data_IF_046365736156
#
_entry.id   IF_046365736156
#
_cell.length_a   1.000
_cell.length_b   1.000
_cell.length_c   1.000
_cell.angle_alpha   90.00
_cell.angle_beta   90.00
_cell.angle_gamma   90.00
#
_symmetry.space_group_name_H-M   'P 1'
#
loop_
_entity.id
_entity.type
_entity.pdbx_description
1 polymer ?
#
# COMPACT_ATOMS: atom_id res chain seq x y z
N UNK A 1 39.03 9.07 -28.60
CA UNK A 1 38.91 9.55 -26.86
C UNK A 1 37.68 9.23 -26.68
N UNK A 2 37.45 8.47 -25.56
CA UNK A 2 36.14 7.39 -25.05
C UNK A 2 35.28 8.69 -24.69
N UNK A 3 34.28 8.99 -24.67
CA UNK A 3 33.30 9.72 -24.02
C UNK A 3 33.57 9.44 -22.51
N UNK A 4 33.49 10.63 -21.64
CA UNK A 4 33.62 10.13 -19.55
C UNK A 4 32.89 9.35 -19.58
N UNK A 5 32.63 8.33 -18.47
CA UNK A 5 31.55 7.58 -18.11
C UNK A 5 30.35 8.39 -17.53
N UNK A 6 29.41 8.00 -17.43
CA UNK A 6 28.28 9.07 -16.86
C UNK A 6 28.13 9.06 -15.21
N UNK A 7 27.72 9.88 -14.24
CA UNK A 7 27.57 10.15 -13.32
C UNK A 7 27.26 8.64 -12.45
N UNK A 8 26.31 8.05 -13.14
CA UNK A 8 25.60 6.73 -12.93
C UNK A 8 26.83 5.73 -12.93
N UNK A 9 27.87 5.31 -14.05
CA UNK A 9 28.73 4.61 -14.37
C UNK A 9 29.80 5.09 -12.78
N UNK A 10 30.11 6.39 -13.22
CA UNK A 10 31.62 6.72 -12.52
C UNK A 10 30.95 6.12 -10.65
N UNK A 11 29.72 6.17 -10.22
CA UNK A 11 29.06 6.22 -9.12
C UNK A 11 29.13 4.27 -8.91
N UNK A 12 29.01 3.95 -9.70
CA UNK A 12 28.84 2.98 -9.66
C UNK A 12 29.96 1.64 -9.58
N UNK A 13 31.39 1.92 -10.42
CA UNK A 13 32.59 1.82 -10.37
C UNK A 13 33.11 2.18 -9.29
N UNK A 14 32.86 3.25 -8.53
CA UNK A 14 33.89 3.59 -7.07
C UNK A 14 32.95 3.50 -6.26
N UNK A 15 31.74 2.27 -6.09
CA UNK A 15 31.31 1.94 -5.08
C UNK A 15 32.14 -0.08 -4.76
N UNK A 16 32.50 -0.73 -5.54
CA UNK A 16 33.65 -1.80 -6.07
C UNK A 16 35.13 -1.09 -5.43
N UNK A 17 35.34 -0.36 -5.00
CA UNK A 17 36.96 -0.18 -5.07
C UNK A 17 36.99 -0.14 -3.45
N UNK A 18 36.38 -0.29 -3.05
CA UNK A 18 36.99 -0.87 -1.04
C UNK A 18 36.17 -2.24 -1.47
N UNK A 19 37.76 -2.83 -0.51
CA UNK A 19 37.12 -4.90 -0.22
C UNK A 19 35.94 -4.74 0.83
N UNK A 20 35.07 -5.36 0.26
CA UNK A 20 33.67 -5.51 1.49
C UNK A 20 33.83 -6.45 2.07
N UNK A 21 34.47 -7.91 1.75
CA UNK A 21 34.87 -8.97 2.76
C UNK A 21 36.28 -9.26 2.62
N UNK A 22 37.44 -9.09 3.48
CA UNK A 22 38.49 -9.36 3.43
C UNK A 22 38.92 -10.97 3.09
N UNK A 23 39.67 -11.38 2.03
CA UNK A 23 40.02 -12.54 1.38
C UNK A 23 38.77 -12.79 0.67
N UNK A 24 37.86 -12.47 -0.21
CA UNK A 24 37.20 -12.51 -1.16
C UNK A 24 36.98 -11.20 -2.26
N UNK A 25 37.20 -11.69 -3.39
CA UNK A 25 36.31 -10.90 -4.49
C UNK A 25 35.40 -10.04 -4.55
N UNK A 26 35.32 -8.92 -4.70
CA UNK A 26 34.43 -7.81 -4.37
C UNK A 26 32.99 -8.01 -4.84
N UNK A 27 32.76 -9.14 -6.27
CA UNK A 27 31.53 -9.54 -6.34
C UNK A 27 30.79 -10.56 -5.55
N UNK A 28 31.69 -11.66 -5.63
CA UNK A 28 30.71 -12.31 -4.41
C UNK A 28 30.63 -11.92 -2.48
N UNK A 29 31.31 -10.75 -2.59
CA UNK A 29 31.47 -10.64 -1.05
C UNK A 29 29.70 -9.79 -1.30
N UNK A 30 29.60 -9.22 -2.65
CA UNK A 30 28.55 -8.15 -2.54
C UNK A 30 27.38 -8.89 -2.08
N UNK A 31 27.33 -10.00 -3.56
CA UNK A 31 26.43 -10.74 -3.70
C UNK A 31 26.10 -12.13 -2.07
N UNK A 32 27.27 -12.19 -1.23
CA UNK A 32 26.35 -12.48 0.24
C UNK A 32 26.01 -11.73 1.00
N UNK A 33 26.40 -10.17 0.66
CA UNK A 33 25.59 -9.28 1.89
C UNK A 33 24.19 -8.78 1.00
N UNK A 34 24.20 -9.09 -0.34
CA UNK A 34 22.87 -9.22 -0.79
C UNK A 34 21.69 -9.89 -0.73
N UNK A 35 21.80 -11.21 0.03
CA UNK A 35 21.34 -12.08 1.19
C UNK A 35 21.11 -11.59 2.02
N UNK A 36 21.80 -10.65 2.92
CA UNK A 36 21.45 -10.58 4.20
C UNK A 36 19.80 -10.13 4.34
N UNK A 37 18.85 -10.22 5.29
CA UNK A 37 17.73 -9.74 5.12
C UNK A 37 18.10 -7.69 5.74
N UNK A 38 16.99 -7.40 5.12
CA UNK A 38 16.28 -5.58 5.04
C UNK A 38 16.89 -5.52 6.59
N UNK A 39 15.98 -6.12 7.67
CA UNK A 39 15.68 -5.71 9.00
C UNK A 39 17.13 -5.66 9.40
N UNK A 40 18.43 -6.04 9.13
CA UNK A 40 20.00 -5.90 9.46
C UNK A 40 20.25 -5.21 8.58
N UNK A 41 20.28 -4.63 8.15
CA UNK A 41 20.81 -3.63 6.92
C UNK A 41 21.05 -2.20 7.75
N UNK A 42 20.65 -1.89 8.63
CA UNK A 42 20.83 -0.01 9.60
C UNK A 42 21.93 -0.86 10.60
N UNK A 43 22.06 -2.04 11.14
CA UNK A 43 23.16 -2.47 12.10
C UNK A 43 24.41 -3.01 11.32
N UNK A 44 24.18 -3.58 10.14
CA UNK A 44 25.46 -3.40 9.38
C UNK A 44 26.04 -2.21 8.61
N UNK A 45 25.33 -1.12 8.76
CA UNK A 45 25.70 0.01 7.71
C UNK A 45 26.61 0.99 8.90
N UNK A 46 26.78 0.33 9.90
CA UNK A 46 27.31 0.91 11.38
C UNK A 46 28.74 0.54 11.19
N UNK A 47 29.44 -0.56 10.82
CA UNK A 47 30.12 -1.92 11.27
C UNK A 47 31.56 -1.18 10.39
N UNK A 48 31.55 -0.45 8.91
CA UNK A 48 32.56 0.00 8.19
C UNK A 48 31.88 0.87 7.71
N UNK A 49 33.01 1.61 6.93
CA UNK A 49 32.81 2.59 5.49
C UNK A 49 32.41 2.20 4.32
N UNK A 50 33.09 0.44 4.77
CA UNK A 50 32.39 0.12 2.84
C UNK A 50 31.14 -0.49 3.10
N UNK A 51 30.68 -1.02 3.93
CA UNK A 51 29.41 -1.64 4.26
C UNK A 51 28.32 -0.83 4.17
N UNK A 52 29.14 0.54 5.05
CA UNK A 52 27.77 1.74 5.12
C UNK A 52 27.43 2.13 2.88
N UNK A 53 28.17 2.49 2.77
CA UNK A 53 28.71 2.76 1.31
C UNK A 53 27.97 1.73 0.51
N UNK A 54 28.14 0.47 0.61
CA UNK A 54 27.10 -0.98 -0.12
C UNK A 54 25.58 -1.17 0.17
N UNK A 55 25.52 -0.68 1.56
CA UNK A 55 24.01 -1.26 1.75
C UNK A 55 23.67 0.39 1.69
N UNK A 56 23.96 1.23 1.71
CA UNK A 56 23.58 2.60 1.18
C UNK A 56 23.16 2.47 -0.71
N UNK A 57 23.91 1.76 -1.44
CA UNK A 57 23.71 1.95 -2.87
C UNK A 57 22.60 1.40 -3.88
N UNK A 58 22.54 1.89 -4.58
CA UNK A 58 20.85 1.46 -5.27
C UNK A 58 21.97 0.18 -6.10
N UNK A 59 23.12 -0.54 -5.94
CA UNK A 59 24.29 -1.44 -6.53
C UNK A 59 22.95 -2.67 -5.98
N UNK A 60 23.14 -2.48 -4.21
CA UNK A 60 22.58 -3.79 -3.38
C UNK A 60 20.75 -3.93 -3.66
N UNK A 61 19.94 -2.93 -4.19
CA UNK A 61 18.94 -2.97 -4.68
C UNK A 61 18.74 -3.73 -5.84
N UNK A 62 19.77 -3.61 -6.82
CA UNK A 62 19.54 -4.27 -8.40
C UNK A 62 20.49 -5.81 -8.34
N UNK A 63 20.95 -5.96 -7.35
CA UNK A 63 21.72 -7.43 -7.03
C UNK A 63 20.46 -8.23 -6.25
N UNK A 64 19.94 -7.62 -5.24
CA UNK A 64 18.37 -8.17 -4.88
C UNK A 64 17.44 -8.73 -5.80
N UNK A 65 17.01 -7.84 -6.45
CA UNK A 65 16.11 -7.76 -7.55
C UNK A 65 16.65 -9.13 -8.54
N UNK A 66 18.03 -8.90 -8.86
CA UNK A 66 18.27 -10.00 -10.01
C UNK A 66 18.62 -11.35 -9.77
N UNK A 67 19.09 -11.55 -8.17
CA UNK A 67 19.84 -12.94 -8.10
C UNK A 67 19.11 -13.40 -6.45
N UNK A 68 18.49 -12.37 -6.00
CA UNK A 68 17.95 -12.48 -4.89
C UNK A 68 16.29 -13.16 -5.06
N UNK A 69 15.73 -13.91 -4.63
CA UNK A 69 14.56 -14.62 -4.61
C UNK A 69 13.96 -13.94 -3.26
N UNK A 70 13.85 -12.66 -3.30
CA UNK A 70 13.54 -11.63 -1.94
C UNK A 70 12.27 -11.77 -1.74
N UNK A 71 11.56 -12.44 -0.88
CA UNK A 71 10.51 -12.23 -0.27
C UNK A 71 9.57 -11.07 -0.42
N UNK A 72 8.13 -10.32 -0.61
CA UNK A 72 8.23 -8.99 -0.70
C UNK A 72 7.66 -8.78 0.80
N UNK A 73 8.02 -7.80 1.17
CA UNK A 73 8.13 -7.14 2.32
C UNK A 73 6.65 -6.77 2.60
N UNK A 74 6.43 -6.47 3.78
CA UNK A 74 5.07 -5.66 4.27
C UNK A 74 5.44 -4.56 4.96
N UNK A 75 5.44 -3.20 3.99
CA UNK A 75 4.96 -2.04 4.61
C UNK A 75 3.56 -1.35 5.35
N UNK A 76 3.44 -0.89 6.60
CA UNK A 76 2.54 -0.96 7.59
C UNK A 76 2.80 0.34 8.19
N UNK A 77 1.11 1.30 7.76
CA UNK A 77 1.15 2.44 8.55
C UNK A 77 0.40 2.22 9.38
N UNK A 78 0.61 2.23 10.84
CA UNK A 78 -0.66 2.61 11.28
C UNK A 78 -1.36 3.50 11.54
N UNK A 79 -0.83 4.74 11.38
CA UNK A 79 -1.80 6.02 11.40
C UNK A 79 -1.09 6.81 11.03
N UNK A 80 -1.04 8.31 11.20
CA UNK A 80 -0.57 9.41 10.41
C UNK A 80 1.03 9.40 10.07
N UNK A 81 1.64 8.81 9.05
CA UNK A 81 2.80 8.79 8.86
C UNK A 81 3.84 10.00 9.34
N UNK A 82 3.42 11.23 9.40
CA UNK A 82 4.15 12.55 9.49
C UNK A 82 4.34 12.29 11.38
N UNK A 83 3.42 11.75 11.73
CA UNK A 83 3.60 11.59 13.40
C UNK A 83 3.52 9.92 14.56
N UNK A 84 3.97 9.35 13.53
CA UNK A 84 3.77 7.68 13.93
C UNK A 84 4.83 7.34 13.38
N UNK A 85 6.01 6.60 13.29
CA UNK A 85 6.61 5.34 12.78
C UNK A 85 5.99 4.59 12.09
N UNK A 86 6.09 4.52 10.88
CA UNK A 86 5.89 3.42 9.85
C UNK A 86 6.72 2.17 9.96
N UNK A 87 6.49 1.01 9.95
CA UNK A 87 6.75 -0.21 10.00
C UNK A 87 7.10 -1.01 8.53
N UNK A 88 8.32 -1.53 8.24
CA UNK A 88 8.42 -2.65 6.95
C UNK A 88 8.15 -4.04 8.05
N UNK A 89 7.74 -4.89 8.03
CA UNK A 89 7.56 -6.18 8.12
C UNK A 89 8.55 -7.63 7.29
N UNK A 90 9.07 -8.33 7.92
CA UNK A 90 9.33 -9.23 6.76
C UNK A 90 8.60 -10.37 7.36
N UNK A 91 7.72 -10.81 6.71
CA UNK A 91 6.70 -12.34 7.09
C UNK A 91 7.78 -13.36 7.05
N UNK A 92 8.94 -14.22 6.45
CA UNK A 92 9.61 -15.03 6.50
C UNK A 92 10.36 -14.86 7.78
N UNK A 93 11.25 -13.73 8.00
CA UNK A 93 11.88 -13.92 9.31
C UNK A 93 11.27 -13.41 10.47
N UNK A 94 10.29 -12.82 10.39
CA UNK A 94 8.99 -12.56 11.65
C UNK A 94 9.75 -11.31 12.08
N UNK A 95 10.59 -10.19 11.09
CA UNK A 95 11.25 -9.43 11.59
C UNK A 95 10.53 -7.53 11.24
N UNK A 96 10.96 -7.13 12.18
CA UNK A 96 10.19 -5.79 11.73
C UNK A 96 11.87 -4.52 11.70
N UNK A 97 11.28 -4.04 11.03
CA UNK A 97 12.46 -2.79 10.59
C UNK A 97 11.55 -1.34 10.88
N UNK A 98 11.57 -0.09 11.84
CA UNK A 98 10.92 1.00 11.65
C UNK A 98 11.99 2.05 10.65
N UNK A 99 10.54 2.19 9.74
CA UNK A 99 11.23 3.54 8.91
C UNK A 99 11.44 5.11 9.44
N UNK A 100 12.25 5.57 9.06
CA UNK A 100 11.85 7.14 9.64
C UNK A 100 10.47 7.43 9.20
N UNK A 101 9.63 8.81 10.13
CA UNK A 101 8.65 9.34 10.28
C UNK A 101 8.77 10.53 8.49
N UNK A 102 7.61 10.56 8.29
CA UNK A 102 7.27 11.03 6.44
C UNK A 102 7.78 12.71 7.45
N UNK A 103 8.27 13.56 6.65
CA UNK A 103 8.33 15.12 6.81
C UNK A 103 6.90 15.83 7.29
N UNK A 104 6.76 16.10 8.34
CA UNK A 104 5.62 17.05 9.05
C UNK A 104 5.12 18.56 8.70
N UNK A 105 3.94 18.86 8.58
CA UNK A 105 3.30 19.75 8.42
C UNK A 105 2.28 20.23 9.58
N UNK A 106 3.25 21.32 10.15
CA UNK A 106 2.94 22.06 11.37
C UNK A 106 1.14 22.24 11.51
N UNK A 107 0.77 22.64 10.32
CA UNK A 107 -0.67 23.43 10.48
C UNK A 107 -1.54 22.01 9.63
N UNK A 108 -0.91 20.96 9.60
CA UNK A 108 -1.61 20.09 9.46
C UNK A 108 -1.60 18.96 10.48
N UNK A 109 -2.73 18.01 10.50
CA UNK A 109 -2.85 16.57 10.98
C UNK A 109 -3.70 15.91 11.12
N UNK A 110 -3.82 14.64 11.55
CA UNK A 110 -4.26 13.51 11.26
C UNK A 110 -4.75 12.95 9.80
N UNK A 111 -3.53 12.90 9.24
CA UNK A 111 -3.60 12.43 8.02
C UNK A 111 -3.75 10.91 8.06
N UNK A 112 -5.37 11.19 6.99
CA UNK A 112 -5.67 9.50 7.09
C UNK A 112 -6.40 9.49 5.42
N UNK A 113 -6.70 7.87 5.40
CA UNK A 113 -7.09 7.81 4.10
C UNK A 113 -6.25 7.94 2.81
N UNK A 114 -4.43 7.98 3.03
CA UNK A 114 -3.98 8.29 2.09
C UNK A 114 -3.55 7.55 1.24
N UNK A 115 -3.15 6.90 -0.25
CA UNK A 115 -2.33 5.55 -0.19
C UNK A 115 -1.24 5.74 -0.28
N UNK A 116 -0.44 4.47 -0.32
CA UNK A 116 0.85 3.91 0.04
C UNK A 116 0.95 3.07 -1.50
N UNK A 117 1.86 3.26 -2.47
CA UNK A 117 2.33 2.32 -3.49
C UNK A 117 3.64 2.38 -3.88
N UNK A 118 4.05 0.64 -4.13
CA UNK A 118 5.37 0.63 -4.46
C UNK A 118 5.43 0.75 -5.69
N UNK A 119 6.67 1.61 -6.36
CA UNK A 119 7.38 1.15 -7.75
C UNK A 119 8.65 1.31 -7.54
N UNK A 120 9.26 0.51 -8.24
CA UNK A 120 10.89 -0.43 -7.98
C UNK A 120 11.09 -0.20 -6.73
N UNK A 121 12.41 0.53 -6.37
CA UNK A 121 12.81 0.27 -4.56
C UNK A 121 12.33 1.49 -4.29
N UNK A 122 11.35 2.05 -4.35
CA UNK A 122 10.19 3.15 -3.70
C UNK A 122 9.27 3.07 -3.41
N UNK A 123 8.80 3.89 -2.42
CA UNK A 123 7.31 3.79 -1.70
C UNK A 123 7.00 5.34 -1.83
N UNK A 124 6.49 5.37 -2.22
CA UNK A 124 5.18 6.35 -2.32
C UNK A 124 3.64 6.32 -1.78
N UNK A 125 3.80 7.90 -0.68
CA UNK A 125 3.06 8.00 0.03
C UNK A 125 2.05 9.28 -0.45
N UNK A 126 0.85 9.19 -0.91
CA UNK A 126 -0.05 9.88 -2.11
C UNK A 126 -1.19 10.43 -1.62
N UNK A 127 -1.15 11.67 -1.08
CA UNK A 127 -2.74 12.28 -0.97
C UNK A 127 -3.26 11.97 0.66
N UNK A 128 -4.54 11.80 0.74
CA UNK A 128 -4.99 11.68 2.33
C UNK A 128 -6.17 12.75 2.45
N UNK A 129 -6.94 12.69 3.65
CA UNK A 129 -7.28 13.82 4.20
C UNK A 129 -7.01 13.95 5.48
N UNK A 130 -6.77 15.16 5.76
CA UNK A 130 -6.05 16.17 6.99
C UNK A 130 -7.10 17.02 7.44
N UNK A 131 -6.68 17.94 8.74
CA UNK A 131 -7.54 18.62 9.64
C UNK A 131 -6.36 19.86 9.61
N UNK A 132 -6.95 20.84 9.13
CA UNK A 132 -6.14 22.28 9.51
C UNK A 132 -6.18 22.50 10.68
N UNK A 133 -5.26 22.50 11.53
CA UNK A 133 -5.52 22.98 13.07
C UNK A 133 -6.10 24.87 13.26
N UNK A 134 -5.81 25.33 12.20
CA UNK A 134 -6.49 26.75 12.05
C UNK A 134 -7.70 26.86 11.90
N UNK A 135 -8.57 25.60 11.11
CA UNK A 135 -9.92 25.56 10.82
C UNK A 135 -10.36 24.82 11.77
N UNK A 136 -10.99 25.66 12.63
CA UNK A 136 -12.31 25.22 13.92
C UNK A 136 -13.72 25.82 13.67
N UNK A 137 -14.81 24.80 13.67
CA UNK A 137 -14.35 24.08 14.72
C UNK A 137 -14.18 22.57 13.21
N UNK A 138 -13.74 21.57 14.38
CA UNK A 138 -12.34 20.47 13.51
C UNK A 138 -13.39 19.67 12.62
N UNK A 139 -14.70 19.98 12.07
CA UNK A 139 -15.47 19.00 11.64
C UNK A 139 -15.32 18.64 10.14
N UNK A 140 -14.60 19.39 9.57
CA UNK A 140 -14.07 19.18 7.89
C UNK A 140 -12.82 18.01 7.78
N UNK A 141 -12.53 17.44 7.09
CA UNK A 141 -11.41 17.00 6.78
C UNK A 141 -11.40 17.49 5.24
N UNK A 142 -9.97 18.41 5.13
CA UNK A 142 -9.71 18.91 3.82
C UNK A 142 -9.01 17.55 2.85
N UNK A 143 -8.77 17.41 1.71
CA UNK A 143 -7.82 16.93 1.17
C UNK A 143 -6.46 17.13 0.70
N UNK A 144 -5.74 16.47 0.53
CA UNK A 144 -4.45 16.78 0.28
C UNK A 144 -3.64 16.48 -0.53
N UNK A 145 -2.90 17.35 -1.46
CA UNK A 145 -2.15 16.97 -2.85
C UNK A 145 -1.12 16.52 -2.23
N UNK A 146 -0.58 16.51 -1.50
CA UNK A 146 0.61 15.95 -1.20
C UNK A 146 1.19 14.47 -1.48
N UNK A 147 2.29 14.35 -2.47
CA UNK A 147 3.21 13.13 -2.39
C UNK A 147 4.32 12.91 -2.34
N UNK A 148 4.92 12.12 -1.41
CA UNK A 148 6.22 11.68 -0.60
C UNK A 148 6.83 10.38 -1.26
N UNK A 149 8.00 10.42 -1.49
CA UNK A 149 8.66 9.29 -2.08
C UNK A 149 9.92 8.86 -0.83
N UNK A 150 9.74 7.44 -0.15
CA UNK A 150 10.69 6.88 0.40
C UNK A 150 11.53 5.73 0.07
N UNK A 151 12.76 6.08 -0.32
CA UNK A 151 13.76 5.56 -1.20
C UNK A 151 14.65 4.80 0.19
N UNK A 152 14.45 3.62 -0.63
CA UNK A 152 15.12 2.24 0.48
C UNK A 152 16.86 2.50 0.42
N UNK A 153 17.56 2.89 -0.37
CA UNK A 153 19.28 2.62 -0.42
C UNK A 153 19.28 3.91 0.43
N UNK A 154 18.85 5.00 0.55
CA UNK A 154 19.42 6.42 1.33
C UNK A 154 18.21 6.19 2.50
N UNK A 155 17.82 5.78 2.60
CA UNK A 155 16.73 5.47 3.82
C UNK A 155 16.18 7.20 3.86
N UNK A 156 15.78 7.85 2.98
CA UNK A 156 15.40 9.34 2.90
C UNK A 156 14.05 9.41 2.68
N UNK A 157 12.91 10.51 2.77
CA UNK A 157 12.08 11.16 2.39
C UNK A 157 11.95 12.21 1.40
N UNK A 158 11.67 12.26 0.17
CA UNK A 158 11.66 13.18 -0.80
C UNK A 158 10.07 13.77 -0.74
N UNK A 159 10.25 15.06 -0.68
CA UNK A 159 8.84 15.83 -1.51
C UNK A 159 8.62 15.46 -3.16
N UNK A 160 7.69 15.42 -3.24
CA UNK A 160 7.33 15.31 -4.96
C UNK A 160 6.35 16.16 -5.34
N UNK A 161 6.45 17.02 -6.37
CA UNK A 161 5.53 17.21 -7.42
C UNK A 161 3.62 17.04 -6.53
N UNK A 162 3.16 17.86 -6.25
CA UNK A 162 1.95 17.50 -5.65
C UNK A 162 0.62 17.71 -6.92
N UNK A 163 -0.13 16.65 -6.61
CA UNK A 163 -1.05 16.13 -7.63
C UNK A 163 -2.00 17.42 -7.85
N UNK A 164 -2.69 17.83 -9.07
CA UNK A 164 -3.56 19.12 -9.22
C UNK A 164 -4.61 19.09 -8.94
N UNK A 165 -5.35 17.87 -8.85
CA UNK A 165 -6.00 18.19 -7.55
C UNK A 165 -6.02 17.15 -6.47
N UNK A 166 -6.16 17.82 -5.09
CA UNK A 166 -6.12 17.35 -4.24
C UNK A 166 -7.31 16.10 -3.67
N UNK A 167 -6.77 14.85 -3.02
CA UNK A 167 -7.69 13.70 -2.92
C UNK A 167 -7.43 12.37 -1.63
N UNK A 168 -8.38 12.08 -1.11
CA UNK A 168 -7.84 10.76 -0.25
C UNK A 168 -9.23 10.21 -0.65
N UNK A 169 -9.12 8.61 0.23
CA UNK A 169 -9.82 7.48 -0.45
C UNK A 169 -9.96 7.67 -1.83
N UNK A 170 -9.08 7.66 -2.55
CA UNK A 170 -9.29 7.82 -4.58
C UNK A 170 -8.95 6.20 -4.76
N UNK A 171 -8.64 6.18 -6.11
CA UNK A 171 -8.71 4.90 -6.65
C UNK A 171 -6.76 5.05 -7.27
N UNK A 172 -6.27 3.90 -7.34
CA UNK A 172 -4.15 4.14 -7.45
C UNK A 172 -4.06 3.31 -7.58
N UNK A 173 -2.91 3.04 -8.82
CA UNK A 173 -2.48 1.89 -8.93
C UNK A 173 -0.98 2.27 -9.77
N UNK A 174 0.44 1.66 -10.00
CA UNK A 174 1.42 1.71 -10.77
C UNK A 174 1.35 1.38 -11.82
N UNK A 175 1.50 1.50 -12.88
CA UNK A 175 1.89 1.13 -14.31
C UNK A 175 2.94 0.16 -14.41
N UNK A 176 2.82 -0.52 -15.55
CA UNK A 176 4.36 -1.50 -15.15
C UNK A 176 5.45 -0.06 -16.29
N UNK A 177 4.92 0.73 -16.72
CA UNK A 177 5.43 1.86 -17.35
C UNK A 177 6.31 3.12 -16.77
N UNK A 178 6.68 2.89 -15.09
CA UNK A 178 6.91 3.58 -14.34
C UNK A 178 6.00 5.19 -14.11
N UNK A 179 5.27 4.70 -13.78
CA UNK A 179 3.75 5.91 -14.15
C UNK A 179 3.15 5.32 -12.75
N UNK A 180 2.37 6.17 -12.07
CA UNK A 180 1.06 6.73 -11.18
C UNK A 180 -0.10 6.56 -11.95
N UNK A 181 -1.55 6.39 -11.53
CA UNK A 181 -2.56 6.61 -12.17
C UNK A 181 -3.47 6.75 -10.56
N UNK A 182 -4.25 8.14 -10.78
CA UNK A 182 -5.26 7.84 -9.43
C UNK A 182 -6.60 8.77 -9.87
N UNK A 183 -7.77 8.51 -9.43
CA UNK A 183 -8.73 8.47 -9.91
C UNK A 183 -10.04 8.53 -8.67
N UNK A 184 -10.61 10.00 -8.80
CA UNK A 184 -11.82 9.63 -7.75
C UNK A 184 -11.44 10.34 -6.65
N UNK A 185 -12.02 10.09 -5.39
CA UNK A 185 -11.69 10.63 -3.48
C UNK A 185 -11.95 11.47 -3.59
N UNK A 186 -11.43 12.54 -2.86
CA UNK A 186 -11.96 13.60 -1.98
C UNK A 186 -11.26 13.91 -0.64
N UNK A 187 -12.55 13.63 0.05
CA UNK A 187 -11.55 14.15 1.94
C UNK A 187 -12.89 13.07 2.45
N UNK A 188 -12.37 12.16 3.68
CA UNK A 188 -13.54 11.83 4.63
C UNK A 188 -13.10 12.10 5.68
N UNK A 189 -14.02 12.06 6.73
CA UNK A 189 -13.71 11.86 8.03
C UNK A 189 -14.11 10.80 8.52
N UNK A 190 -13.08 10.05 9.76
CA UNK A 190 -13.28 8.55 10.18
C UNK A 190 -14.24 8.15 10.94
N UNK A 191 -14.91 9.13 11.94
CA UNK A 191 -16.40 8.82 12.64
C UNK A 191 -17.30 9.44 11.70
N UNK A 192 -17.44 10.92 10.94
CA UNK A 192 -18.37 11.01 9.99
C UNK A 192 -18.35 11.27 8.53
N UNK A 193 -18.81 10.11 8.30
CA UNK A 193 -18.06 9.83 6.71
C UNK A 193 -18.98 10.27 5.75
N UNK A 194 -19.89 10.90 5.95
CA UNK A 194 -20.73 11.96 5.07
C UNK A 194 -20.31 13.40 4.88
N UNK A 195 -19.24 13.55 6.01
CA UNK A 195 -18.85 14.85 6.42
C UNK A 195 -17.48 15.43 5.57
N UNK A 196 -17.80 14.98 3.72
CA UNK A 196 -16.36 14.80 2.73
C UNK A 196 -16.96 15.65 1.46
N UNK A 197 -16.06 15.23 0.90
CA UNK A 197 -15.71 16.20 -0.97
C UNK A 197 -15.82 14.13 -1.43
N UNK A 198 -16.77 14.36 -2.85
CA UNK A 198 -16.07 13.58 -4.12
C UNK A 198 -15.89 14.07 -5.17
N UNK A 199 -15.24 13.54 -6.17
CA UNK A 199 -14.54 13.83 -7.31
C UNK A 199 -14.98 12.63 -8.44
N UNK A 200 -14.63 13.04 -9.66
CA UNK A 200 -14.58 12.37 -10.95
C UNK A 200 -12.86 12.13 -11.36
N UNK A 201 -12.35 13.60 -11.13
CA UNK A 201 -11.05 13.65 -11.61
C UNK A 201 -9.98 12.28 -11.60
N UNK A 202 -9.17 12.26 -12.81
CA UNK A 202 -8.21 10.87 -12.82
C UNK A 202 -6.65 12.39 -13.00
N UNK A 203 -5.94 11.53 -12.71
CA UNK A 203 -4.39 11.98 -13.40
C UNK A 203 -3.24 11.19 -12.66
N UNK A 204 -2.58 11.43 -13.96
CA UNK A 204 -1.10 10.60 -13.76
C UNK A 204 0.13 11.31 -13.32
N UNK A 205 0.75 10.65 -12.30
CA UNK A 205 2.40 11.26 -12.33
C UNK A 205 3.18 9.99 -13.16
N UNK A 206 3.87 11.20 -13.28
CA UNK A 206 5.07 10.91 -14.52
C UNK A 206 6.23 10.65 -13.63
N UNK A 207 7.18 9.37 -13.10
CA UNK A 207 7.83 9.45 -12.46
C UNK A 207 9.09 10.10 -12.03
N UNK A 208 9.32 9.99 -14.13
CA UNK A 208 10.54 10.33 -14.65
C UNK A 208 10.43 11.87 -14.80
N UNK A 209 9.64 12.54 -14.67
CA UNK A 209 9.19 14.07 -14.93
C UNK A 209 9.01 14.79 -13.33
N UNK A 210 8.50 13.78 -12.82
CA UNK A 210 8.18 14.60 -11.20
C UNK A 210 7.05 15.49 -11.49
N UNK A 211 5.93 15.17 -12.48
CA UNK A 211 4.89 16.18 -12.94
C UNK A 211 3.57 15.48 -13.06
N UNK A 212 2.31 15.82 -12.79
CA UNK A 212 1.48 15.04 -12.88
C UNK A 212 0.59 15.60 -13.66
N UNK A 213 -0.29 15.11 -14.67
CA UNK A 213 -1.15 15.18 -15.57
C UNK A 213 -2.55 15.08 -15.78
N UNK A 214 -3.02 15.65 -16.22
CA UNK A 214 -4.91 15.49 -16.01
C UNK A 214 -5.18 14.28 -17.42
N UNK A 215 -5.79 13.58 -16.87
CA UNK A 215 -6.42 12.74 -17.61
C UNK A 215 -7.89 13.00 -17.73
N UNK A 216 -9.22 12.37 -18.34
CA UNK A 216 -10.61 12.13 -18.90
C UNK A 216 -10.91 11.80 -17.18
N UNK A 217 -11.91 12.23 -16.51
CA UNK A 217 -12.44 12.11 -15.49
C UNK A 217 -13.08 10.83 -15.48
N UNK A 218 -13.78 10.48 -14.20
CA UNK A 218 -14.93 9.15 -14.23
C UNK A 218 -15.92 9.75 -14.62
N UNK A 219 -16.62 8.81 -14.94
CA UNK A 219 -18.20 8.98 -15.74
C UNK A 219 -18.99 9.74 -14.56
N UNK A 220 -19.14 9.33 -13.10
CA UNK A 220 -19.63 9.58 -11.91
C UNK A 220 -18.64 9.59 -10.91
N UNK A 221 -18.73 10.66 -9.59
CA UNK A 221 -17.67 10.95 -9.02
C UNK A 221 -17.75 9.85 -8.33
N UNK A 222 -16.60 9.10 -7.30
CA UNK A 222 -16.77 8.11 -6.70
C UNK A 222 -15.36 7.84 -5.18
N UNK A 223 -15.93 7.82 -4.51
CA UNK A 223 -14.40 7.99 -3.23
C UNK A 223 -14.41 6.31 -2.16
N UNK A 224 -13.61 5.88 -1.70
CA UNK A 224 -13.01 4.61 -1.17
C UNK A 224 -13.26 3.93 -2.26
N UNK A 225 -12.71 4.25 -3.48
CA UNK A 225 -12.88 3.00 -4.08
C UNK A 225 -11.35 2.58 -4.61
N UNK A 226 -11.46 1.25 -5.33
CA UNK A 226 -9.95 0.50 -5.20
C UNK A 226 -9.31 0.55 -6.81
N UNK A 227 -8.07 0.85 -6.77
CA UNK A 227 -8.03 1.11 -8.59
C UNK A 227 -6.28 -0.07 -8.76
N UNK A 228 -6.36 -0.68 -10.05
CA UNK A 228 -5.51 -1.52 -10.24
C UNK A 228 -5.36 -1.57 -11.57
N UNK A 229 -4.48 -2.34 -12.17
CA UNK A 229 -3.95 -2.69 -13.75
C UNK A 229 -4.63 -3.94 -14.27
N UNK A 230 -5.28 -4.11 -15.04
CA UNK A 230 -5.61 -5.75 -15.81
C UNK A 230 -5.15 -5.54 -17.00
N UNK A 231 -3.92 -6.27 -17.62
CA UNK A 231 -3.10 -5.81 -19.39
C UNK A 231 -2.94 -4.44 -18.94
N UNK A 232 -3.33 -3.32 -19.66
CA UNK A 232 -3.12 -2.25 -20.18
C UNK A 232 -4.59 -1.57 -19.45
N UNK A 233 -5.53 -1.84 -19.26
CA UNK A 233 -6.16 -1.14 -18.36
C UNK A 233 -6.59 -0.81 -17.44
N UNK A 234 -6.41 0.57 -16.99
CA UNK A 234 -6.69 0.52 -15.42
C UNK A 234 -8.54 0.90 -14.93
N UNK A 235 -8.52 -0.39 -14.09
CA UNK A 235 -9.45 -0.31 -13.10
C UNK A 235 -9.87 0.46 -12.08
N UNK A 236 -10.69 0.73 -11.95
CA UNK A 236 -11.98 1.49 -10.26
C UNK A 236 -12.85 0.49 -10.13
N UNK A 237 -13.03 0.15 -9.03
CA UNK A 237 -13.95 -0.62 -9.02
C UNK A 237 -14.59 -0.34 -7.37
N UNK A 238 -15.83 -0.29 -7.37
CA UNK A 238 -16.92 0.12 -6.36
C UNK A 238 -16.75 1.30 -5.93
N UNK A 239 -16.83 1.84 -4.43
CA UNK A 239 -16.27 3.17 -3.76
C UNK A 239 -17.42 3.47 -3.42
N UNK A 240 -18.11 4.27 -3.01
CA UNK A 240 -19.33 5.26 -2.55
C UNK A 240 -19.41 6.58 -3.37
N UNK A 241 -20.95 7.18 -3.83
CA UNK A 241 -21.17 8.34 -4.40
C UNK A 241 -21.84 9.35 -3.45
N UNK A 242 -22.72 9.62 -4.11
CA UNK A 242 -23.93 10.08 -3.32
C UNK A 242 -24.01 9.91 -1.74
N UNK A 243 -24.74 10.53 -1.01
CA UNK A 243 -25.21 9.86 0.46
C UNK A 243 -26.98 10.81 0.13
N UNK A 244 -27.33 9.85 0.83
CA UNK A 244 -29.21 9.94 1.15
C UNK A 244 -29.19 10.10 2.62
N UNK A 245 -30.32 11.01 3.21
CA UNK A 245 -30.34 10.45 4.53
C UNK A 245 -31.52 9.63 5.01
N UNK A 246 -31.10 8.71 5.88
CA UNK A 246 -32.39 8.00 6.71
C UNK A 246 -33.06 8.44 7.37
N UNK A 247 -34.52 8.56 8.08
CA UNK A 247 -35.09 9.51 8.72
C UNK A 247 -35.01 10.94 8.81
N UNK A 248 -34.13 11.67 7.98
CA UNK A 248 -34.23 12.84 7.89
C UNK A 248 -32.80 13.37 8.97
N UNK A 249 -32.28 12.39 9.40
CA UNK A 249 -31.59 12.66 10.46
C UNK A 249 -29.73 12.13 9.93
N UNK A 250 -30.08 10.68 9.70
CA UNK A 250 -28.18 9.82 9.34
C UNK A 250 -28.19 10.13 7.97
N UNK A 251 -27.19 10.33 7.55
CA UNK A 251 -26.53 10.51 6.12
C UNK A 251 -26.10 8.92 5.97
N UNK A 252 -26.34 8.50 5.00
CA UNK A 252 -25.78 7.02 4.48
C UNK A 252 -25.34 7.33 3.19
N UNK A 253 -24.27 6.76 2.81
CA UNK A 253 -23.57 6.69 1.75
C UNK A 253 -24.16 5.70 0.97
N UNK A 254 -24.50 5.74 -0.64
CA UNK A 254 -24.79 5.49 -1.48
C UNK A 254 -23.14 4.40 -1.92
N UNK A 255 -23.30 3.16 -2.18
CA UNK A 255 -22.17 2.14 -2.48
C UNK A 255 -22.18 1.76 -3.76
N UNK A 256 -21.58 1.76 -4.81
CA UNK A 256 -21.93 1.16 -6.30
C UNK A 256 -21.25 0.10 -6.21
N UNK A 257 -21.92 -0.61 -7.04
CA UNK A 257 -21.58 -2.08 -7.37
C UNK A 257 -20.87 -2.47 -8.24
N UNK A 258 -20.17 -1.24 -9.19
CA UNK A 258 -20.27 -1.42 -10.74
C UNK A 258 -18.46 -1.25 -10.35
N UNK A 259 -17.69 -1.15 -11.62
CA UNK A 259 -16.64 -1.03 -12.35
C UNK A 259 -16.13 -0.09 -13.51
N UNK A 260 -15.28 0.66 -13.34
CA UNK A 260 -14.85 1.14 -14.91
C UNK A 260 -13.62 1.00 -15.26
N UNK A 261 -13.59 1.00 -16.43
CA UNK A 261 -12.19 0.47 -16.57
C UNK A 261 -11.67 1.47 -17.98
N UNK A 262 -10.31 2.33 -17.52
CA UNK A 262 -9.96 3.13 -18.59
C UNK A 262 -8.72 2.34 -19.47
N UNK A 263 -8.94 2.51 -20.94
CA UNK A 263 -7.87 1.76 -21.95
C UNK A 263 -7.09 3.28 -22.55
N UNK A 264 -5.72 3.38 -22.31
CA UNK A 264 -4.70 4.13 -22.73
C UNK A 264 -4.90 4.12 -24.32
N UNK A 265 -4.98 3.14 -24.82
CA UNK A 265 -5.21 2.85 -25.90
C UNK A 265 -6.45 4.30 -26.73
N UNK A 266 -6.24 4.50 -27.79
CA UNK A 266 -7.22 5.55 -28.14
C UNK A 266 -8.13 6.38 -27.39
N UNK A 267 -6.98 7.24 -26.51
CA UNK A 267 -7.09 8.75 -26.18
C UNK A 267 -7.70 8.35 -24.90
N UNK A 268 -7.73 7.46 -24.12
CA UNK A 268 -7.62 7.36 -22.72
C UNK A 268 -9.38 7.46 -22.13
N UNK A 269 -10.06 6.98 -22.55
CA UNK A 269 -11.61 7.17 -22.87
C UNK A 269 -11.98 5.84 -21.50
N UNK A 270 -13.06 6.18 -20.45
CA UNK A 270 -14.05 5.28 -19.60
C UNK A 270 -14.66 4.56 -20.19
N UNK A 271 -14.57 2.95 -19.84
CA UNK A 271 -16.20 2.12 -20.06
C UNK A 271 -16.83 1.83 -19.07
N UNK A 272 -17.68 1.41 -18.76
CA UNK A 272 -18.77 1.09 -17.48
C UNK A 272 -18.96 -0.21 -17.89
N UNK A 273 -18.64 -1.23 -16.42
CA UNK A 273 -18.66 -2.74 -16.90
C UNK A 273 -19.51 -3.42 -16.25
N UNK A 274 -20.62 -2.33 -15.52
CA UNK A 274 -22.28 -2.52 -14.77
C UNK A 274 -22.03 -3.31 -13.95
N UNK A 275 -23.47 -3.80 -12.52
CA UNK A 275 -22.97 -4.33 -11.30
C UNK A 275 -22.23 -5.57 -11.69
N UNK A 276 -21.43 -5.59 -10.66
CA UNK A 276 -20.62 -6.79 -9.74
C UNK A 276 -21.71 -7.94 -9.23
N UNK A 277 -22.46 -7.45 -8.60
CA UNK A 277 -23.12 -8.29 -7.67
C UNK A 277 -24.73 -7.66 -7.48
N UNK A 278 -25.63 -8.36 -7.22
CA UNK A 278 -26.63 -8.31 -6.90
C UNK A 278 -27.78 -7.36 -6.05
N UNK A 279 -28.46 -6.69 -5.59
CA UNK A 279 -29.11 -6.28 -4.59
C UNK A 279 -29.46 -7.05 -3.78
N UNK A 280 -28.95 -6.91 -2.19
CA UNK A 280 -29.07 -7.65 -1.10
C UNK A 280 -27.97 -8.54 -0.77
N UNK A 281 -26.76 -9.28 -1.72
CA UNK A 281 -25.97 -9.85 -2.00
C UNK A 281 -24.98 -9.66 -1.01
N UNK A 282 -24.51 -7.83 -1.00
CA UNK A 282 -23.61 -7.19 -0.57
C UNK A 282 -23.66 -5.94 -0.46
N UNK A 283 -23.63 -5.50 0.70
CA UNK A 283 -23.83 -3.74 0.80
C UNK A 283 -22.37 -2.63 0.79
N UNK A 284 -21.83 -3.41 0.08
CA UNK A 284 -20.57 -2.25 -0.69
C UNK A 284 -19.41 -3.63 -0.59
N UNK A 285 -18.35 -3.03 -1.25
CA UNK A 285 -17.48 -3.60 -1.96
C UNK A 285 -15.75 -4.12 -0.84
N UNK A 286 -15.87 -5.39 -0.74
CA UNK A 286 -14.78 -5.61 0.87
C UNK A 286 -13.46 -5.71 0.18
N UNK A 287 -12.80 -5.96 1.18
CA UNK A 287 -10.89 -5.26 0.43
C UNK A 287 -10.77 -6.13 -0.20
N UNK A 288 -10.07 -5.42 -1.29
CA UNK A 288 -9.45 -6.13 -2.43
C UNK A 288 -8.07 -6.10 -2.78
N UNK A 289 -7.28 -6.98 -2.84
CA UNK A 289 -6.23 -7.14 -3.52
C UNK A 289 -6.12 -8.12 -4.87
N UNK A 290 -5.11 -7.38 -5.45
CA UNK A 290 -4.72 -7.91 -6.97
C UNK A 290 -3.37 -8.93 -7.07
N UNK A 291 -3.58 -10.24 -7.21
CA UNK A 291 -2.49 -11.28 -7.31
C UNK A 291 -2.00 -11.28 -8.79
N UNK A 292 -0.44 -10.81 -9.10
CA UNK A 292 -0.22 -10.80 -10.06
C UNK A 292 1.02 -12.31 -10.55
N UNK A 293 0.90 -12.91 -9.52
CA UNK A 293 1.62 -14.19 -10.13
C UNK A 293 1.40 -15.82 -9.21
N UNK A 294 0.01 -16.29 -10.14
CA UNK A 294 -0.90 -16.87 -9.67
C UNK A 294 -0.44 -18.42 -10.72
N UNK A 295 -0.49 -17.46 -12.15
CA UNK A 295 -0.68 -18.84 -13.14
C UNK A 295 -0.83 -17.87 -14.90
N UNK A 296 -1.48 -19.03 -15.59
CA UNK A 296 -1.44 -18.06 -16.47
C UNK A 296 -2.96 -17.27 -17.25
N UNK A 297 -3.81 -17.27 -16.19
CA UNK A 297 -4.88 -16.10 -15.91
C UNK A 297 -4.72 -14.77 -14.85
N UNK A 298 -3.34 -14.55 -14.85
CA UNK A 298 -2.91 -13.59 -13.72
C UNK A 298 -3.06 -12.61 -14.80
N UNK A 299 -3.02 -11.24 -14.48
CA UNK A 299 -3.59 -11.09 -12.36
C UNK A 299 -5.04 -11.49 -12.22
N UNK A 300 -5.13 -12.36 -11.05
CA UNK A 300 -6.78 -12.68 -10.19
C UNK A 300 -6.76 -11.37 -9.06
N UNK A 301 -8.26 -11.18 -9.17
CA UNK A 301 -8.51 -10.11 -8.78
C UNK A 301 -9.63 -11.14 -6.63
N UNK A 302 -8.79 -10.70 -5.70
CA UNK A 302 -9.53 -11.60 -4.55
C UNK A 302 -10.33 -10.24 -3.72
N UNK A 303 -11.17 -10.90 -3.09
CA UNK A 303 -12.40 -10.10 -2.00
C UNK A 303 -12.26 -10.85 -0.94
N UNK A 304 -11.61 -10.15 0.20
CA UNK A 304 -12.50 -10.63 1.42
C UNK A 304 -13.82 -9.67 2.26
N UNK A 305 -14.39 -10.51 2.32
CA UNK A 305 -16.08 -10.04 2.77
C UNK A 305 -16.68 -10.79 3.64
N UNK A 306 -17.20 -10.74 4.66
CA UNK A 306 -17.81 -11.58 5.77
C UNK A 306 -16.71 -12.99 6.59
N UNK A 307 -15.87 -12.73 6.45
CA UNK A 307 -14.77 -13.95 6.50
C UNK A 307 -14.61 -14.82 5.68
N UNK A 308 -15.07 -14.88 4.43
CA UNK A 308 -15.17 -15.35 2.82
C UNK A 308 -14.26 -14.42 2.32
N UNK A 309 -13.51 -15.26 1.49
CA UNK A 309 -12.43 -14.81 0.41
C UNK A 309 -13.46 -15.51 -0.98
N UNK A 310 -13.25 -14.57 -1.68
CA UNK A 310 -14.11 -14.28 -3.02
C UNK A 310 -12.70 -14.08 -3.79
N UNK A 311 -13.00 -14.60 -5.71
CA UNK A 311 -12.20 -14.47 -6.94
C UNK A 311 -13.27 -14.01 -7.90
N UNK A 312 -12.60 -13.06 -8.34
CA UNK A 312 -14.07 -12.16 -9.61
C UNK A 312 -13.74 -12.80 -10.76
N UNK A 313 -14.65 -13.09 -11.28
CA UNK A 313 -14.86 -13.96 -12.40
C UNK A 313 -15.16 -12.99 -13.83
N UNK A 314 -14.13 -12.18 -14.40
CA UNK A 314 -14.24 -11.68 -15.52
C UNK A 314 -15.51 -11.91 -16.77
N UNK A 315 -15.54 -12.99 -16.73
CA UNK A 315 -16.21 -13.89 -18.10
C UNK A 315 -18.13 -13.72 -18.28
N UNK A 316 -18.43 -14.10 -16.16
CA UNK A 316 -19.67 -13.50 -16.35
C UNK A 316 -20.07 -11.80 -15.18
N UNK A 317 -18.71 -11.58 -14.87
CA UNK A 317 -18.68 -10.08 -14.36
C UNK A 317 -19.76 -10.71 -13.02
N UNK A 318 -18.92 -11.32 -12.27
CA UNK A 318 -19.23 -11.67 -10.69
C UNK A 318 -18.24 -12.25 -9.83
N UNK A 319 -18.52 -12.13 -8.34
CA UNK A 319 -17.38 -12.74 -7.28
C UNK A 319 -18.44 -14.20 -7.04
N UNK A 320 -16.97 -15.27 -7.36
CA UNK A 320 -16.95 -16.30 -6.94
C UNK A 320 -16.57 -17.18 -5.74
N UNK A 321 -17.04 -17.94 -5.02
CA UNK A 321 -16.28 -18.13 -3.41
C UNK A 321 -14.87 -18.80 -3.68
N UNK A 322 -14.32 -18.58 -3.11
CA UNK A 322 -12.80 -19.29 -3.16
C UNK A 322 -12.54 -19.99 -1.94
N UNK A 323 -12.60 -19.93 -0.58
CA UNK A 323 -12.83 -20.45 0.29
C UNK A 323 -12.70 -19.53 1.85
N UNK A 324 -13.29 -20.01 3.05
CA UNK A 324 -13.53 -19.54 3.90
C UNK A 324 -11.91 -19.45 5.33
N UNK A 325 -12.50 -17.60 5.88
CA UNK A 325 -10.69 -17.72 6.60
C UNK A 325 -11.10 -18.98 8.08
N UNK A 326 -10.37 -19.79 8.55
CA UNK A 326 -10.33 -20.85 9.40
C UNK A 326 -10.62 -20.02 10.86
N UNK A 327 -9.96 -18.72 11.16
CA UNK A 327 -10.00 -17.94 12.28
C UNK A 327 -11.01 -16.99 11.68
N UNK A 328 -12.27 -16.64 11.81
CA UNK A 328 -12.58 -15.45 11.49
C UNK A 328 -12.72 -14.18 12.83
N UNK A 329 -12.41 -13.02 12.08
CA UNK A 329 -12.56 -11.68 13.29
C UNK A 329 -13.64 -11.33 13.72
N UNK A 330 -14.31 -11.05 14.24
CA UNK A 330 -15.13 -10.26 14.72
C UNK A 330 -15.72 -9.28 13.95
N UNK A 331 -15.04 -8.50 12.95
CA UNK A 331 -15.41 -7.82 12.18
C UNK A 331 -14.30 -7.94 11.14
N UNK A 332 -14.63 -7.69 9.77
CA UNK A 332 -13.76 -7.74 8.55
C UNK A 332 -12.55 -6.15 8.77
N UNK A 333 -13.47 -5.10 8.78
CA UNK A 333 -12.97 -3.96 8.83
C UNK A 333 -11.23 -3.96 9.81
N UNK A 334 -11.70 -4.75 10.66
CA UNK A 334 -10.34 -5.10 11.79
C UNK A 334 -9.41 -6.05 11.19
N UNK A 335 -9.13 -6.75 9.82
CA UNK A 335 -8.71 -7.42 8.99
C UNK A 335 -7.87 -6.70 8.30
N UNK A 336 -6.33 -6.56 8.42
CA UNK A 336 -5.79 -6.19 7.36
C UNK A 336 -5.68 -7.37 6.05
N UNK A 337 -5.79 -7.16 4.76
CA UNK A 337 -6.02 -8.20 3.86
C UNK A 337 -4.91 -7.57 2.54
N UNK A 338 -3.64 -8.52 2.48
CA UNK A 338 -2.56 -8.20 1.56
C UNK A 338 -2.36 -9.41 0.48
N UNK A 339 -1.73 -9.37 -0.68
CA UNK A 339 -1.50 -9.94 -1.16
C UNK A 339 0.22 -10.36 -1.82
N UNK A 340 0.93 -11.24 -1.27
CA UNK A 340 1.88 -11.16 -1.60
C UNK A 340 2.74 -12.61 -2.19
N UNK A 341 3.74 -12.19 -3.05
CA UNK A 341 3.99 -13.92 -3.58
C UNK A 341 3.72 -14.81 -4.02
N UNK A 342 2.03 -14.82 -4.62
CA UNK A 342 0.97 -15.91 -4.78
C UNK A 342 0.18 -16.33 -3.83
N UNK A 343 0.41 -15.76 -2.43
CA UNK A 343 -0.16 -15.98 -1.01
C UNK A 343 -1.39 -14.87 -0.95
N UNK A 344 -2.40 -15.15 0.29
CA UNK A 344 -3.44 -14.22 0.54
C UNK A 344 -2.82 -14.04 2.04
N UNK A 345 -2.62 -12.96 2.27
CA UNK A 345 -1.98 -12.44 3.86
C UNK A 345 -3.33 -12.19 4.69
N UNK A 346 -4.08 -12.23 5.99
CA UNK A 346 -4.96 -12.03 6.53
C UNK A 346 -3.78 -11.79 7.76
N UNK A 347 -4.51 -10.64 8.54
CA UNK A 347 -3.36 -10.07 9.90
C UNK A 347 -4.80 -9.76 10.68
N UNK A 348 -4.70 -10.10 11.63
CA UNK A 348 -5.56 -9.55 12.55
C UNK A 348 -4.63 -9.71 14.11
N UNK A 349 -5.08 -8.48 14.71
CA UNK A 349 -4.65 -8.58 16.10
C UNK A 349 -5.41 -9.18 16.98
N UNK A 350 -5.02 -10.03 17.97
CA UNK A 350 -5.05 -10.70 19.21
C UNK A 350 -4.69 -9.95 20.21
N UNK A 351 -6.53 -9.59 20.64
CA UNK A 351 -6.46 -9.11 22.45
C UNK A 351 -6.61 -10.21 23.51
N UNK A 352 -5.60 -10.73 24.42
CA UNK A 352 -5.24 -11.73 25.47
C UNK A 352 -6.46 -10.84 26.02
N UNK A 353 -7.92 -11.24 25.84
CA UNK A 353 -9.10 -10.95 27.14
C UNK A 353 -9.08 -12.34 27.88
N UNK A 354 -8.32 -12.18 29.26
CA UNK A 354 -8.83 -12.68 30.40
C UNK A 354 -8.08 -12.29 31.79
N UNK A 355 -8.45 -11.93 32.74
CA UNK A 355 -7.67 -11.85 34.22
C UNK A 355 -8.09 -10.39 35.14
N UNK A 356 -9.31 -10.38 35.51
CA UNK A 356 -9.65 -9.26 36.29
C UNK A 356 -8.48 -9.04 36.90
N UNK A 357 -8.06 -7.65 36.98
CA UNK A 357 -6.70 -7.12 38.03
C UNK A 357 -6.67 -5.35 37.58
N UNK A 358 -7.01 -4.58 38.44
CA UNK A 358 -6.50 -3.38 38.36
C UNK A 358 -5.49 -3.04 37.77
N UNK A 359 -4.30 -3.24 37.37
CA UNK A 359 -2.83 -2.97 36.73
C UNK A 359 -2.87 -3.14 35.32
N UNK A 360 -3.30 -2.16 34.84
CA UNK A 360 -2.54 -1.91 33.12
C UNK A 360 -1.01 -2.18 33.05
N UNK A 361 -1.00 -3.64 32.97
CA UNK A 361 0.31 -3.93 32.33
C UNK A 361 0.01 -3.48 31.08
N UNK A 362 1.37 -2.69 30.05
CA UNK A 362 1.34 -2.53 28.79
C UNK A 362 1.43 -3.84 28.28
N UNK A 363 0.17 -4.79 27.70
CA UNK A 363 0.84 -6.12 27.29
C UNK A 363 0.44 -5.87 25.77
N UNK A 364 1.82 -6.05 25.15
CA UNK A 364 2.21 -6.45 24.08
C UNK A 364 1.11 -7.28 23.10
N UNK A 365 -0.05 -6.45 22.54
CA UNK A 365 -0.93 -6.99 20.98
C UNK A 365 -0.29 -8.24 20.44
N UNK A 366 -0.79 -8.93 19.95
CA UNK A 366 -0.34 -10.26 19.17
C UNK A 366 -0.57 -10.52 17.77
N UNK A 367 0.03 -10.22 17.01
CA UNK A 367 -0.45 -10.36 15.52
C UNK A 367 -0.21 -11.90 14.91
N UNK A 368 -1.89 -12.42 14.62
CA UNK A 368 -1.88 -13.39 13.91
C UNK A 368 -1.95 -13.33 12.17
N UNK A 369 -0.89 -13.53 11.46
CA UNK A 369 -1.10 -13.90 10.01
C UNK A 369 -1.48 -15.22 9.85
N UNK A 370 -3.35 -15.10 8.97
CA UNK A 370 -3.63 -16.56 8.06
C UNK A 370 -2.82 -16.55 6.90
N UNK A 371 -2.22 -17.24 6.45
CA UNK A 371 -1.74 -17.37 5.20
C UNK A 371 -2.45 -18.02 4.35
N UNK A 372 -2.75 -18.28 3.27
CA UNK A 372 -3.75 -18.65 1.88
C UNK A 372 -2.88 -18.69 0.79
N UNK A 373 -2.18 -20.28 0.24
CA UNK A 373 -1.92 -20.07 -0.37
C UNK A 373 -2.26 -20.94 -1.72
N UNK A 374 -2.47 -19.95 -3.27
CA UNK A 374 -3.39 -20.09 -4.16
C UNK A 374 -2.82 -21.30 -4.78
N UNK A 375 -2.01 -21.54 -4.90
CA UNK A 375 -1.54 -22.69 -5.80
C UNK A 375 -1.93 -24.06 -4.95
N UNK A 376 -1.64 -24.18 -4.06
CA UNK A 376 -1.92 -25.64 -3.14
C UNK A 376 -3.27 -25.14 -2.71
N UNK A 377 -3.57 -24.12 -2.35
CA UNK A 377 -5.02 -24.44 -1.59
C UNK A 377 -5.35 -24.81 -0.11
N UNK A 378 -4.16 -24.88 0.74
CA UNK A 378 -3.50 -24.95 1.82
C UNK A 378 -3.60 -23.24 2.60
N UNK A 379 -4.18 -23.56 3.91
CA UNK A 379 -3.97 -22.83 5.14
C UNK A 379 -2.86 -22.91 5.88
N UNK A 380 -1.95 -21.47 6.42
CA UNK A 380 -1.29 -22.16 7.66
C UNK A 380 -1.45 -20.45 8.16
N UNK A 381 -0.96 -20.74 9.21
CA UNK A 381 -0.39 -19.42 10.42
C UNK A 381 0.55 -19.02 11.12
N UNK A 382 1.25 -18.06 11.40
CA UNK A 382 2.22 -17.85 11.42
C UNK A 382 1.56 -16.59 12.98
N UNK A 383 2.66 -16.11 13.64
CA UNK A 383 2.76 -15.44 15.33
C UNK A 383 3.49 -14.25 14.67
N UNK A 384 3.61 -12.72 15.17
CA UNK A 384 4.33 -11.94 15.16
C UNK A 384 4.27 -11.43 16.65
N UNK A 385 4.96 -10.98 16.89
CA UNK A 385 5.00 -9.90 17.77
C UNK A 385 4.98 -8.05 17.66
N UNK A 386 4.36 -7.19 16.77
CA UNK A 386 4.28 -6.35 16.58
C UNK A 386 5.03 -4.97 17.61
N UNK A 387 6.22 -4.24 17.16
CA UNK A 387 6.78 -3.18 17.81
C UNK A 387 5.50 -2.20 18.16
N UNK A 388 4.89 -2.23 18.18
CA UNK A 388 3.62 -1.04 17.96
C UNK A 388 3.34 -0.58 19.78
N UNK A 389 3.21 0.33 20.35
CA UNK A 389 3.00 0.78 21.71
C UNK A 389 1.31 1.32 21.76
N UNK A 390 0.61 1.42 20.79
CA UNK A 390 -0.77 1.28 20.52
C UNK A 390 -1.39 0.02 19.69
N UNK A 391 -2.78 -0.06 19.60
CA UNK A 391 -3.52 -1.19 19.27
C UNK A 391 -3.85 -0.58 17.70
N UNK A 392 -2.98 -1.39 16.88
CA UNK A 392 -3.45 -1.66 15.31
C UNK A 392 -4.33 -1.64 15.28
N UNK A 393 -5.77 -0.70 14.57
CA UNK A 393 -6.86 -0.32 13.69
C UNK A 393 -6.68 -0.80 12.08
N UNK A 394 -6.87 -1.86 11.52
CA UNK A 394 -6.45 -2.18 10.15
C UNK A 394 -8.11 -1.25 9.71
N UNK A 395 -8.86 -0.33 10.26
CA UNK A 395 -9.96 0.52 9.58
C UNK A 395 -8.86 1.80 9.12
N UNK A 396 -7.91 2.00 9.87
CA UNK A 396 -7.21 3.03 9.50
C UNK A 396 -6.05 2.77 9.21
N UNK A 397 -5.45 1.79 9.28
CA UNK A 397 -4.02 1.59 8.78
C UNK A 397 -4.21 1.79 7.46
N UNK A 398 -2.79 1.65 6.46
CA UNK A 398 -2.10 1.66 5.40
C UNK A 398 -1.29 0.79 5.21
N UNK A 399 -1.13 0.07 3.97
CA UNK A 399 -0.24 -1.32 3.54
C UNK A 399 -0.16 -1.21 2.55
N UNK A 400 1.27 -1.19 2.24
CA UNK A 400 1.83 -1.69 1.25
C UNK A 400 3.00 -2.69 1.00
N UNK A 401 2.68 -3.71 0.04
CA UNK A 401 3.63 -4.93 -0.33
C UNK A 401 4.51 -4.06 -1.36
N UNK A 402 6.25 -4.06 -1.11
CA UNK A 402 6.94 -3.65 -1.46
C UNK A 402 8.24 -4.91 -2.00
N UNK A 403 9.02 -5.02 -2.94
CA UNK A 403 9.90 -5.87 -3.30
C UNK A 403 11.56 -4.68 -3.22
N UNK A 404 12.57 -5.23 -2.61
CA UNK A 404 13.55 -4.54 -2.21
C UNK A 404 15.12 -5.70 -2.47
#
# INVERSE_FOLDING_TARGET
MAPPPSEEEEFGIQTLTLTLIPGLPNDLGALILAFVPYSHHSRLKSTCKSWKRFFSSKALISLRQNYVIAPKLLCIFPQDPSVFTPYLFDPKNLSWCPLPPMPCNPHAYGLSNFISVSVGPHLYVIGGSLFDTRSFPLDRPTPSPSAYRFDFATSSWDSLSPMITPRGSFACAATPGNKIVVAGGGSRHTMFGAAGSRMSSAEMYDIGRDEWLPLDGLPRFRAGCVGFFLGSEFWVMGGYGESRTVSGVFPVDEYYKDAVAMEFKNGAKWRELGDMWEEGERRRLGKIVVVEDVGPDSPRIFMLDGGEIFWYDMSSNRWAKETCVPRKASDDASVGFVASDGELHLLTLLSETDGRGWRQRKRLSTLLIQIYDLRKRVWRSVIAKPPFHQPLDFKTAVMCTIRL
#
